data_IF_376421786210
#
_entry.id   IF_376421786210
#
_cell.length_a   1.000
_cell.length_b   1.000
_cell.length_c   1.000
_cell.angle_alpha   90.00
_cell.angle_beta   90.00
_cell.angle_gamma   90.00
#
_symmetry.space_group_name_H-M   'P 1'
#
loop_
_entity.id
_entity.type
_entity.pdbx_description
1 polymer ?
#
# COMPACT_ATOMS: atom_id res chain seq x y z
N UNK A 1 -11.16 1.98 -10.95
CA UNK A 1 -12.01 0.60 -10.92
C UNK A 1 -11.46 -0.46 -11.46
N UNK A 2 -11.91 -0.46 -12.91
CA UNK A 2 -11.56 -1.76 -13.88
C UNK A 2 -9.90 -1.58 -14.27
N UNK A 3 -8.98 -0.47 -14.14
CA UNK A 3 -7.62 -0.62 -14.39
C UNK A 3 -6.96 -1.26 -12.62
N UNK A 4 -7.32 -0.69 -12.15
CA UNK A 4 -6.98 -1.04 -10.67
C UNK A 4 -7.71 -3.08 -10.06
N UNK A 5 -8.48 -3.44 -10.56
CA UNK A 5 -9.22 -4.44 -11.17
C UNK A 5 -8.11 -4.96 -12.03
N UNK A 6 -7.79 -4.68 -12.81
CA UNK A 6 -7.28 -5.58 -14.10
C UNK A 6 -5.87 -5.82 -13.24
N UNK A 7 -5.34 -4.73 -12.77
CA UNK A 7 -3.93 -5.38 -12.02
C UNK A 7 -3.82 -6.12 -10.89
N UNK A 8 -4.89 -6.02 -10.26
CA UNK A 8 -5.16 -6.62 -9.16
C UNK A 8 -5.19 -8.37 -9.70
N UNK A 9 -6.37 -8.39 -10.06
CA UNK A 9 -6.24 -9.68 -10.97
C UNK A 9 -4.73 -10.55 -11.75
N UNK A 10 -4.07 -9.59 -12.19
CA UNK A 10 -2.52 -10.27 -12.93
C UNK A 10 -1.83 -10.40 -11.63
N UNK A 11 -2.25 -9.93 -10.20
CA UNK A 11 -1.35 -10.20 -9.04
C UNK A 11 -2.01 -11.30 -8.18
N UNK A 12 -2.96 -11.80 -8.42
CA UNK A 12 -3.83 -12.79 -7.13
C UNK A 12 -2.99 -14.36 -7.78
N UNK A 13 -2.17 -14.65 -8.70
CA UNK A 13 -1.56 -15.90 -8.87
C UNK A 13 -1.38 -16.84 -7.85
N UNK A 14 -0.31 -17.39 -7.10
CA UNK A 14 -0.38 -18.10 -5.81
C UNK A 14 -0.35 -17.85 -4.92
N UNK A 15 -0.35 -16.79 -4.48
CA UNK A 15 -1.24 -16.10 -3.02
C UNK A 15 -2.31 -16.30 -2.75
N UNK A 16 -2.46 -16.00 -1.05
CA UNK A 16 -3.50 -16.39 -0.68
C UNK A 16 -4.26 -15.08 0.37
N UNK A 17 -2.83 -14.37 0.20
CA UNK A 17 -3.02 -13.10 1.26
C UNK A 17 -2.77 -11.67 0.43
N UNK A 18 -3.88 -10.54 0.17
CA UNK A 18 -3.69 -9.37 -0.20
C UNK A 18 -4.31 -8.59 0.24
N UNK A 19 -3.60 -7.29 0.45
CA UNK A 19 -4.34 -5.98 1.12
C UNK A 19 -4.15 -5.04 -0.13
N UNK A 20 -4.90 -4.07 -0.48
CA UNK A 20 -5.19 -2.95 -0.99
C UNK A 20 -5.61 -1.54 0.11
N UNK A 21 -4.62 -0.97 -0.09
CA UNK A 21 -5.12 0.30 1.21
C UNK A 21 -4.63 1.33 0.37
N UNK A 22 -5.11 2.41 0.57
CA UNK A 22 -5.34 3.87 0.11
C UNK A 22 -6.98 4.89 0.24
N UNK A 23 -6.71 5.93 -0.55
CA UNK A 23 -7.88 6.86 -0.93
C UNK A 23 -8.69 6.32 -1.94
N UNK A 24 -9.94 5.41 -1.91
CA UNK A 24 -10.76 4.99 -3.20
C UNK A 24 -11.44 6.57 -3.76
N UNK A 25 -11.96 7.81 -2.87
CA UNK A 25 -12.71 8.70 -2.81
C UNK A 25 -14.38 7.87 -2.79
N UNK A 26 -14.37 6.85 -2.26
CA UNK A 26 -15.47 5.92 -2.71
C UNK A 26 -16.12 5.81 -1.20
N UNK A 27 -17.42 6.31 -1.09
CA UNK A 27 -18.31 6.18 -0.43
C UNK A 27 -18.97 5.06 -0.20
N UNK A 28 -19.02 4.15 0.33
CA UNK A 28 -19.63 2.68 0.68
C UNK A 28 -20.77 2.67 1.65
N UNK A 29 -20.87 3.50 2.27
CA UNK A 29 -21.70 3.36 3.49
C UNK A 29 -21.72 2.59 4.40
N UNK A 30 -22.56 1.53 4.50
CA UNK A 30 -23.38 -0.03 4.97
C UNK A 30 -23.58 -0.63 3.62
N UNK A 31 -22.99 -0.85 2.81
CA UNK A 31 -23.27 -1.80 1.55
C UNK A 31 -22.30 -2.82 1.79
N UNK A 32 -22.67 -3.87 1.92
CA UNK A 32 -22.50 -5.47 2.02
C UNK A 32 -21.11 -5.80 0.48
N UNK A 33 -20.11 -5.87 1.05
CA UNK A 33 -18.80 -6.21 0.27
C UNK A 33 -18.93 -7.41 0.42
N UNK A 34 -19.64 -8.47 0.32
CA UNK A 34 -19.69 -9.65 0.43
C UNK A 34 -21.18 -10.45 -0.51
N UNK A 35 -20.72 -11.73 -1.19
CA UNK A 35 -21.90 -12.53 -1.52
C UNK A 35 -23.37 -12.82 -0.61
N UNK A 36 -24.18 -12.27 -0.38
CA UNK A 36 -25.19 -13.03 0.45
C UNK A 36 -25.58 -14.67 0.52
N UNK A 37 -25.53 -15.96 1.54
CA UNK A 37 -25.83 -16.76 1.22
C UNK A 37 -27.56 -17.29 1.21
N UNK A 38 -27.98 -17.20 -0.01
CA UNK A 38 -29.33 -18.03 0.56
C UNK A 38 -29.44 -19.56 0.32
N UNK A 39 -30.68 -20.10 0.31
CA UNK A 39 -30.46 -21.47 0.62
C UNK A 39 -30.72 -21.79 -0.77
N UNK A 40 -30.55 -20.99 -2.04
CA UNK A 40 -30.44 -21.75 -3.14
C UNK A 40 -29.17 -22.02 -3.79
N UNK A 41 -28.00 -20.72 -3.27
CA UNK A 41 -26.73 -20.55 -3.40
C UNK A 41 -26.17 -22.08 -2.43
N UNK A 42 -26.81 -22.41 -1.24
CA UNK A 42 -26.35 -23.25 -0.31
C UNK A 42 -26.29 -24.86 -1.35
N UNK A 43 -27.63 -25.19 -1.34
CA UNK A 43 -28.08 -26.05 -2.60
C UNK A 43 -26.68 -26.52 -3.65
N UNK A 44 -26.65 -25.32 -4.37
CA UNK A 44 -25.94 -25.73 -5.45
C UNK A 44 -24.11 -25.80 -4.55
N UNK A 45 -23.96 -25.12 -3.32
CA UNK A 45 -22.69 -25.48 -3.06
C UNK A 45 -22.98 -27.29 -2.44
N UNK A 46 -23.86 -27.61 -1.89
CA UNK A 46 -24.08 -29.16 -1.09
C UNK A 46 -23.94 -29.62 -2.31
N UNK A 47 -24.35 -29.60 -3.63
CA UNK A 47 -24.20 -30.39 -4.86
C UNK A 47 -23.14 -30.93 -5.26
N UNK A 48 -22.17 -29.42 -4.95
CA UNK A 48 -20.97 -29.64 -5.59
C UNK A 48 -20.75 -29.26 -6.96
N UNK A 49 -21.23 -28.44 -7.49
CA UNK A 49 -21.15 -27.94 -9.38
C UNK A 49 -20.23 -26.91 -9.51
N UNK A 50 -20.00 -25.90 -8.35
CA UNK A 50 -19.16 -24.73 -9.01
C UNK A 50 -18.01 -24.75 -7.58
N UNK A 51 -16.63 -23.91 -8.09
CA UNK A 51 -15.14 -23.71 -7.74
C UNK A 51 -15.49 -22.52 -6.84
N UNK A 52 -16.35 -21.65 -7.36
CA UNK A 52 -16.61 -20.03 -7.21
C UNK A 52 -17.06 -19.99 -5.82
N UNK A 53 -18.49 -20.83 -5.72
CA UNK A 53 -19.22 -20.89 -4.75
C UNK A 53 -18.48 -21.56 -3.33
N UNK A 54 -17.48 -22.47 -3.69
CA UNK A 54 -16.84 -23.11 -2.95
C UNK A 54 -15.98 -22.09 -2.05
N UNK A 55 -15.50 -21.24 -2.81
CA UNK A 55 -14.15 -20.28 -2.44
C UNK A 55 -14.67 -19.29 -1.78
N UNK A 56 -16.25 -19.23 -1.72
CA UNK A 56 -16.95 -17.86 -0.99
C UNK A 56 -17.85 -18.34 0.22
N UNK A 57 -17.74 -19.93 0.22
CA UNK A 57 -18.15 -20.51 1.15
C UNK A 57 -16.72 -21.00 2.06
N UNK A 58 -15.71 -21.08 1.67
CA UNK A 58 -14.38 -20.88 2.75
C UNK A 58 -13.55 -19.50 2.88
N UNK A 59 -14.37 -19.22 2.50
CA UNK A 59 -14.23 -17.36 3.13
C UNK A 59 -14.98 -16.97 4.33
N UNK A 60 -16.47 -17.03 4.32
CA UNK A 60 -17.39 -17.30 4.95
C UNK A 60 -16.94 -17.87 6.54
N UNK A 61 -16.46 -19.25 6.16
CA UNK A 61 -15.46 -20.28 7.10
C UNK A 61 -14.67 -19.18 7.51
N UNK A 62 -13.64 -19.00 6.79
CA UNK A 62 -12.54 -18.21 7.28
C UNK A 62 -13.20 -17.01 8.33
N UNK A 63 -13.79 -16.03 7.84
CA UNK A 63 -14.57 -14.73 8.95
C UNK A 63 -14.96 -15.71 10.11
N UNK A 64 -16.29 -16.55 10.28
CA UNK A 64 -16.46 -16.92 11.21
C UNK A 64 -15.28 -17.61 12.25
N UNK A 65 -14.54 -18.41 11.58
CA UNK A 65 -13.24 -19.41 12.54
C UNK A 65 -12.21 -17.57 13.15
N UNK A 66 -12.19 -16.30 12.24
CA UNK A 66 -11.12 -15.81 13.12
C UNK A 66 -12.17 -15.15 13.66
N UNK A 67 -13.67 -15.35 14.03
CA UNK A 67 -14.48 -13.94 14.86
C UNK A 67 -14.23 -12.40 14.13
N UNK A 68 -14.76 -12.87 12.85
CA UNK A 68 -14.72 -11.77 11.97
C UNK A 68 -16.46 -10.90 11.62
N UNK A 69 -16.96 -10.40 11.59
CA UNK A 69 -18.44 -9.81 11.56
C UNK A 69 -17.93 -9.60 10.08
N UNK A 70 -19.45 -10.38 9.50
CA UNK A 70 -19.52 -10.23 8.44
C UNK A 70 -20.75 -9.49 7.87
N UNK A 71 -21.03 -8.38 8.21
CA UNK A 71 -21.34 -7.09 8.41
C UNK A 71 -20.45 -5.82 9.35
N UNK A 72 -19.62 -4.84 8.30
CA UNK A 72 -19.07 -4.19 8.88
C UNK A 72 -20.10 -2.76 9.13
N UNK A 73 -19.26 -1.74 10.43
CA UNK A 73 -19.92 -0.76 10.43
C UNK A 73 -19.31 0.35 10.21
N UNK A 74 -20.00 1.29 9.86
CA UNK A 74 -19.24 2.56 9.17
C UNK A 74 -20.19 3.85 10.04
N UNK A 75 -19.17 4.84 10.45
CA UNK A 75 -19.73 6.44 11.02
C UNK A 75 -20.21 6.81 9.85
N UNK A 76 -19.49 6.98 8.97
CA UNK A 76 -20.13 7.54 7.20
C UNK A 76 -22.03 7.18 6.87
N UNK A 77 -22.82 8.06 7.89
CA UNK A 77 -23.99 8.17 7.23
C UNK A 77 -24.24 8.86 5.50
N UNK A 78 -23.49 9.18 5.08
CA UNK A 78 -23.51 10.02 3.58
C UNK A 78 -24.38 8.73 2.89
N UNK A 79 -24.96 9.07 1.65
CA UNK A 79 -25.30 8.23 0.97
C UNK A 79 -23.73 7.49 -0.07
N UNK A 80 -23.98 6.35 -0.53
CA UNK A 80 -22.83 5.79 -1.30
C UNK A 80 -22.67 6.23 -2.63
N UNK A 81 -21.91 6.78 -3.05
CA UNK A 81 -21.50 7.10 -4.62
C UNK A 81 -21.06 6.22 -5.24
N UNK A 82 -20.74 6.75 -6.67
CA UNK A 82 -21.00 5.95 -8.28
C UNK A 82 -19.42 4.81 -7.48
N UNK A 83 -18.82 5.83 -7.27
CA UNK A 83 -16.98 4.93 -6.92
C UNK A 83 -17.58 3.98 -5.65
N UNK A 84 -18.31 3.83 -4.54
CA UNK A 84 -18.77 2.82 -3.80
C UNK A 84 -19.12 1.98 -4.07
N UNK A 85 -20.24 2.19 -5.18
CA UNK A 85 -21.06 0.92 -5.70
C UNK A 85 -20.08 0.21 -6.61
N UNK A 86 -18.78 1.02 -6.96
CA UNK A 86 -17.88 0.23 -7.49
C UNK A 86 -17.24 -0.83 -7.00
N UNK A 87 -16.45 -0.21 -5.57
CA UNK A 87 -15.91 -0.83 -4.83
C UNK A 87 -16.08 -1.65 -4.12
N UNK A 88 -17.62 -1.90 -3.74
CA UNK A 88 -18.05 -2.64 -3.29
C UNK A 88 -18.09 -4.11 -4.06
N UNK A 89 -19.03 -3.50 -5.92
CA UNK A 89 -19.11 -4.50 -6.61
C UNK A 89 -17.73 -5.13 -7.03
N UNK A 90 -16.24 -4.67 -7.02
CA UNK A 90 -14.80 -5.05 -7.36
C UNK A 90 -14.98 -5.92 -5.58
N UNK A 91 -15.06 -5.74 -4.73
CA UNK A 91 -14.65 -6.49 -3.15
C UNK A 91 -15.27 -7.91 -3.50
N UNK A 92 -16.62 -7.64 -3.95
CA UNK A 92 -17.60 -8.87 -3.94
C UNK A 92 -17.04 -9.88 -4.73
N UNK A 93 -16.90 -9.33 -6.22
CA UNK A 93 -15.97 -9.74 -7.28
C UNK A 93 -14.72 -10.58 -7.35
N UNK A 94 -14.38 -10.01 -6.23
CA UNK A 94 -12.75 -10.53 -6.11
C UNK A 94 -12.88 -11.06 -5.06
N UNK A 95 -13.72 -11.58 -3.83
CA UNK A 95 -13.73 -12.28 -2.74
C UNK A 95 -12.82 -11.47 -1.71
N UNK A 96 -13.09 -10.03 -1.62
CA UNK A 96 -12.42 -9.25 -0.94
C UNK A 96 -13.18 -8.29 0.01
N UNK A 97 -12.71 -7.84 1.14
CA UNK A 97 -12.95 -7.38 2.75
C UNK A 97 -12.30 -6.69 3.12
N UNK A 98 -13.59 -5.25 3.21
CA UNK A 98 -13.12 -3.95 3.80
C UNK A 98 -12.98 -4.31 5.28
N UNK A 99 -11.91 -4.22 5.24
CA UNK A 99 -11.39 -4.02 7.12
C UNK A 99 -11.86 -2.95 8.00
N UNK A 100 -12.44 -1.78 7.55
CA UNK A 100 -12.25 -0.94 8.26
C UNK A 100 -13.83 -0.96 9.14
N UNK A 101 -14.50 -1.19 10.38
CA UNK A 101 -15.30 -1.18 10.95
C UNK A 101 -15.74 -2.92 11.40
N UNK A 102 -14.40 -4.00 11.09
CA UNK A 102 -14.85 -5.21 11.06
C UNK A 102 -13.81 -5.93 12.11
N UNK A 103 -12.59 -5.09 12.36
CA UNK A 103 -11.19 -5.41 13.38
C UNK A 103 -10.65 -4.65 14.01
N UNK A 104 -9.63 -4.91 15.03
CA UNK A 104 -9.35 -4.14 15.80
C UNK A 104 -9.85 -3.12 16.77
N UNK A 105 -9.16 -1.94 16.85
CA UNK A 105 -10.19 -0.99 17.78
C UNK A 105 -11.34 -0.21 16.75
N UNK A 106 -11.03 -0.54 15.47
CA UNK A 106 -12.25 -0.06 14.91
C UNK A 106 -13.35 -0.90 14.47
N UNK A 107 -13.19 -2.00 15.20
CA UNK A 107 -14.45 -3.30 15.17
C UNK A 107 -15.90 -2.56 15.43
N UNK A 108 -16.93 -2.69 15.32
CA UNK A 108 -17.96 -2.29 15.72
C UNK A 108 -18.33 -0.76 15.35
N UNK A 109 -17.01 0.18 15.36
CA UNK A 109 -17.19 1.25 14.92
C UNK A 109 -17.37 1.80 13.64
N UNK A 110 -16.14 2.09 12.82
CA UNK A 110 -16.06 2.10 11.42
C UNK A 110 -15.75 3.69 11.41
N UNK A 111 -14.64 3.99 12.08
CA UNK A 111 -14.72 5.23 11.86
C UNK A 111 -14.52 6.20 10.72
N UNK A 112 -14.49 7.22 10.44
CA UNK A 112 -14.10 8.23 9.56
C UNK A 112 -12.87 8.39 8.87
N UNK A 113 -13.02 8.28 7.70
CA UNK A 113 -11.18 8.83 7.80
C UNK A 113 -11.01 10.24 7.15
N UNK A 114 -11.66 10.86 6.90
CA UNK A 114 -11.34 12.17 6.52
C UNK A 114 -12.55 13.22 7.42
N UNK A 115 -11.77 13.95 7.89
CA UNK A 115 -12.75 15.12 8.62
C UNK A 115 -13.52 15.35 9.26
N UNK A 116 -13.64 13.92 10.45
CA UNK A 116 -15.24 13.55 10.93
C UNK A 116 -16.09 13.41 9.45
N UNK A 117 -16.44 13.36 8.53
CA UNK A 117 -17.44 13.31 7.82
C UNK A 117 -17.66 12.00 6.66
N UNK A 118 -16.46 11.74 6.52
CA UNK A 118 -16.12 10.33 5.46
C UNK A 118 -15.26 9.13 5.64
N UNK A 119 -16.04 7.96 4.80
CA UNK A 119 -14.99 6.92 5.20
C UNK A 119 -14.85 6.64 3.42
N UNK A 120 -13.36 6.75 2.92
CA UNK A 120 -13.21 7.02 1.86
C UNK A 120 -11.29 6.25 2.03
N UNK A 121 -10.74 6.46 2.87
CA UNK A 121 -9.90 5.35 3.11
C UNK A 121 -9.89 4.20 3.25
N UNK A 122 -9.72 2.90 2.49
CA UNK A 122 -9.62 1.86 3.01
C UNK A 122 -8.86 0.70 3.31
N UNK A 123 -8.77 -0.03 4.14
CA UNK A 123 -8.00 -1.37 4.24
C UNK A 123 -8.84 -2.75 3.39
N UNK A 124 -8.60 -3.16 2.80
CA UNK A 124 -9.31 -3.80 1.98
C UNK A 124 -8.43 -5.49 1.86
N UNK A 125 -9.04 -6.40 2.00
CA UNK A 125 -7.72 -7.31 2.17
C UNK A 125 -8.96 -9.18 1.89
N UNK A 126 -7.86 -9.87 1.52
CA UNK A 126 -8.79 -11.36 0.97
C UNK A 126 -8.95 -11.82 2.63
N UNK A 127 -9.58 -13.25 3.00
CA UNK A 127 -10.38 -13.42 3.93
C UNK A 127 -9.36 -14.33 5.12
N UNK A 128 -8.24 -15.05 4.37
CA UNK A 128 -7.48 -15.34 4.86
C UNK A 128 -6.29 -13.92 5.57
N UNK A 129 -5.92 -12.51 5.16
CA UNK A 129 -5.48 -11.90 5.89
C UNK A 129 -5.49 -11.21 7.06
N UNK A 130 -7.22 -11.67 7.29
CA UNK A 130 -7.23 -11.57 8.76
C UNK A 130 -6.56 -12.30 9.68
N UNK A 131 -6.19 -13.68 9.50
CA UNK A 131 -5.26 -14.34 10.42
C UNK A 131 -4.19 -14.01 10.80
N UNK A 132 -3.94 -12.83 10.62
CA UNK A 132 -2.44 -12.24 10.18
C UNK A 132 -2.48 -10.96 10.77
N UNK A 133 -4.05 -10.32 10.78
CA UNK A 133 -3.65 -9.10 11.07
C UNK A 133 -4.72 -8.85 12.81
N UNK A 134 -3.56 -8.20 13.92
CA UNK A 134 -3.87 -8.57 15.04
C UNK A 134 -4.76 -6.70 15.98
N UNK A 135 -4.12 -6.03 14.76
CA UNK A 135 -4.76 -4.43 15.31
C UNK A 135 -4.78 -3.25 13.94
N UNK A 136 -6.01 -2.73 13.95
CA UNK A 136 -6.52 -1.97 13.05
C UNK A 136 -7.38 -0.68 13.94
N UNK A 137 -6.84 0.39 13.36
CA UNK A 137 -7.27 1.67 14.25
C UNK A 137 -7.33 2.86 12.93
N UNK A 138 -8.04 3.72 13.23
CA UNK A 138 -7.79 4.93 12.71
C UNK A 138 -7.55 5.89 13.51
N UNK A 139 -6.16 6.47 13.60
CA UNK A 139 -6.27 7.73 14.40
C UNK A 139 -7.08 8.81 14.39
N UNK A 140 -6.99 9.14 15.46
CA UNK A 140 -7.69 11.06 15.86
C UNK A 140 -6.57 11.77 14.25
N UNK A 141 -7.58 12.64 13.74
CA UNK A 141 -6.77 13.63 12.91
C UNK A 141 -5.59 14.69 13.58
N UNK A 142 -4.41 14.27 12.62
CA UNK A 142 -3.27 15.50 12.54
C UNK A 142 -2.71 16.12 11.74
N UNK A 143 -2.96 17.65 12.45
CA UNK A 143 -2.53 18.76 11.11
C UNK A 143 -1.52 18.46 10.65
N UNK A 144 -0.40 17.52 11.18
CA UNK A 144 1.32 17.20 10.70
C UNK A 144 1.16 16.37 10.05
N UNK A 145 0.11 15.67 9.93
CA UNK A 145 0.47 14.33 8.81
C UNK A 145 -0.63 14.60 7.61
N UNK A 146 -1.80 15.35 7.71
CA UNK A 146 -2.40 15.37 6.64
C UNK A 146 -3.14 16.64 7.22
N UNK A 147 -4.05 17.57 5.94
CA UNK A 147 -4.78 18.82 5.62
C UNK A 147 -6.26 18.24 6.05
N UNK A 148 -7.15 16.94 5.50
CA UNK A 148 -8.19 16.17 5.37
C UNK A 148 -8.37 15.01 6.42
N UNK A 149 -7.18 13.70 6.10
CA UNK A 149 -7.05 12.55 6.14
C UNK A 149 -6.79 12.11 7.66
N UNK A 150 -7.09 10.96 8.28
CA UNK A 150 -7.18 10.32 9.47
C UNK A 150 -5.80 9.22 9.04
N UNK A 151 -5.19 8.80 9.84
CA UNK A 151 -4.14 7.61 9.65
C UNK A 151 -4.89 6.30 9.64
N UNK A 152 -4.40 5.68 8.87
CA UNK A 152 -4.91 4.37 9.09
C UNK A 152 -4.15 3.49 9.51
N UNK A 153 -3.89 3.14 10.95
CA UNK A 153 -2.98 1.98 11.67
C UNK A 153 -3.12 0.65 11.23
N UNK A 154 -2.10 -0.44 11.61
CA UNK A 154 -2.32 -1.87 11.54
C UNK A 154 -1.21 -2.15 11.97
N UNK A 155 -1.11 -3.50 12.38
CA UNK A 155 -0.33 -4.78 12.38
C UNK A 155 -0.11 -5.83 11.69
N UNK A 156 0.80 -6.36 10.80
CA UNK A 156 0.52 -7.30 10.72
C UNK A 156 1.30 -8.60 11.12
N UNK A 157 1.04 -9.61 11.55
CA UNK A 157 2.28 -11.04 12.09
C UNK A 157 2.59 -11.79 11.15
N UNK A 158 4.01 -11.86 10.65
CA UNK A 158 4.40 -12.07 9.95
C UNK A 158 5.74 -13.02 10.12
N UNK A 159 5.13 -14.98 10.31
CA UNK A 159 6.50 -15.88 10.57
C UNK A 159 7.55 -15.22 9.71
N UNK A 160 8.62 -14.45 9.51
CA UNK A 160 9.69 -14.45 8.91
C UNK A 160 10.60 -15.63 9.20
N UNK A 161 10.36 -16.69 7.55
CA UNK A 161 11.18 -17.52 7.68
C UNK A 161 11.82 -17.04 6.54
N UNK A 162 13.46 -17.24 7.75
CA UNK A 162 14.45 -17.02 6.80
C UNK A 162 14.91 -18.31 5.66
N UNK A 163 14.52 -18.22 4.59
CA UNK A 163 15.08 -18.49 3.35
C UNK A 163 16.85 -18.50 3.53
N UNK A 164 17.28 -19.76 4.04
CA UNK A 164 18.60 -19.87 3.86
C UNK A 164 18.58 -19.28 1.84
N UNK A 165 19.44 -18.51 1.31
CA UNK A 165 19.43 -17.91 0.40
C UNK A 165 20.18 -19.19 -0.48
N UNK A 166 18.62 -19.55 -1.09
CA UNK A 166 19.59 -20.92 -3.13
C UNK A 166 19.84 -19.99 -3.27
N UNK A 167 21.43 -20.24 -3.85
CA UNK A 167 21.84 -19.55 -4.11
C UNK A 167 21.58 -19.68 -6.18
N UNK A 168 20.45 -20.39 -6.71
CA UNK A 168 20.18 -20.80 -7.95
C UNK A 168 19.18 -19.76 -8.42
N UNK A 169 18.60 -18.79 -7.80
CA UNK A 169 17.69 -17.11 -8.40
C UNK A 169 19.00 -16.71 -8.87
N UNK A 170 18.94 -16.56 -10.59
CA UNK A 170 19.12 -15.41 -11.27
C UNK A 170 18.43 -14.59 -10.84
N UNK A 171 18.77 -13.96 -9.66
CA UNK A 171 18.43 -12.27 -9.66
C UNK A 171 18.65 -11.49 -10.75
N UNK A 172 17.68 -11.01 -11.62
CA UNK A 172 17.28 -9.80 -12.52
C UNK A 172 18.46 -9.07 -11.91
N UNK A 173 19.26 -8.36 -12.33
CA UNK A 173 20.26 -7.29 -12.21
C UNK A 173 20.09 -6.32 -11.67
N UNK A 174 19.03 -5.55 -10.96
CA UNK A 174 18.58 -4.66 -10.30
C UNK A 174 19.13 -4.23 -9.90
N UNK A 175 20.15 -2.88 -10.03
CA UNK A 175 20.77 -1.82 -9.20
C UNK A 175 20.54 -1.52 -8.02
N UNK A 176 21.30 -2.68 -6.86
CA UNK A 176 20.71 -1.99 -5.25
C UNK A 176 21.33 -1.06 -5.06
N UNK A 177 20.40 -0.07 -5.31
CA UNK A 177 20.53 1.32 -5.24
C UNK A 177 21.33 1.54 -3.26
N UNK A 178 22.06 1.92 -3.18
CA UNK A 178 22.87 2.17 -1.97
C UNK A 178 21.78 2.55 -0.71
N UNK A 179 21.66 2.44 0.52
CA UNK A 179 20.86 3.17 1.21
C UNK A 179 21.38 4.49 1.51
N UNK A 180 20.59 5.18 2.01
CA UNK A 180 21.12 6.84 2.10
C UNK A 180 21.46 6.76 3.98
N UNK A 181 22.69 7.28 3.45
CA UNK A 181 23.28 7.10 4.69
C UNK A 181 23.75 8.59 5.53
N UNK A 182 22.98 8.90 6.47
CA UNK A 182 22.89 10.48 6.93
C UNK A 182 24.49 10.83 7.33
N UNK A 183 25.45 10.40 7.56
CA UNK A 183 26.72 10.91 7.51
C UNK A 183 27.24 11.25 6.34
N UNK A 184 26.65 11.31 5.45
CA UNK A 184 27.21 11.48 4.19
C UNK A 184 25.97 12.45 3.36
N UNK A 185 25.40 13.48 4.00
CA UNK A 185 24.14 14.06 3.59
C UNK A 185 25.06 14.91 2.83
N UNK A 186 26.23 15.88 3.69
CA UNK A 186 26.62 17.30 3.22
C UNK A 186 27.46 16.97 1.77
N UNK A 187 28.09 15.74 1.81
CA UNK A 187 28.50 15.22 0.40
C UNK A 187 27.66 14.94 -0.84
N UNK A 188 26.71 14.65 -0.31
CA UNK A 188 25.33 14.85 -1.45
C UNK A 188 24.83 15.57 -1.65
N UNK A 189 24.73 16.81 -0.89
CA UNK A 189 24.26 18.24 -1.26
C UNK A 189 24.99 18.64 -1.70
N UNK A 190 26.86 18.50 -1.59
CA UNK A 190 27.79 19.36 -2.85
C UNK A 190 27.79 18.19 -3.99
N UNK A 191 27.89 17.26 -3.96
CA UNK A 191 27.86 16.52 -5.26
C UNK A 191 26.51 16.94 -6.24
N UNK A 192 25.24 17.39 -5.71
CA UNK A 192 24.36 18.13 -6.08
C UNK A 192 24.47 19.34 -6.73
N UNK A 193 25.19 20.20 -5.71
CA UNK A 193 25.23 21.46 -6.73
C UNK A 193 26.87 21.67 -7.48
N UNK A 194 27.59 20.62 -7.47
CA UNK A 194 28.34 20.56 -8.73
C UNK A 194 27.73 20.46 -9.92
N UNK A 195 25.73 19.71 -9.96
CA UNK A 195 25.18 20.20 -11.08
C UNK A 195 24.14 21.36 -10.87
N UNK A 196 24.29 22.04 -10.44
CA UNK A 196 23.94 22.89 -10.18
C UNK A 196 23.49 24.10 -11.89
N UNK A 197 24.31 24.08 -12.58
CA UNK A 197 24.61 24.82 -14.41
C UNK A 197 23.45 23.52 -14.83
N UNK A 198 23.28 22.15 -14.55
CA UNK A 198 22.24 21.31 -15.39
C UNK A 198 20.90 21.33 -14.70
N UNK A 199 20.69 21.33 -13.18
CA UNK A 199 19.16 22.31 -13.12
C UNK A 199 18.98 23.38 -13.67
N UNK A 200 19.77 24.45 -13.42
CA UNK A 200 18.99 26.04 -14.11
C UNK A 200 19.05 25.30 -15.61
N UNK A 201 20.00 24.68 -16.25
CA UNK A 201 19.21 24.54 -17.79
C UNK A 201 17.74 23.81 -17.85
N UNK A 202 17.66 22.87 -16.96
CA UNK A 202 16.36 21.98 -16.95
C UNK A 202 15.19 22.91 -16.13
N UNK A 203 15.73 23.77 -15.67
CA UNK A 203 14.66 24.71 -15.46
C UNK A 203 14.51 25.61 -16.52
N UNK A 204 15.20 26.43 -17.37
CA UNK A 204 15.03 27.54 -18.97
C UNK A 204 14.39 25.94 -19.57
N UNK A 205 14.64 25.02 -19.93
CA UNK A 205 14.04 24.00 -21.14
C UNK A 205 12.85 24.04 -20.44
N UNK A 206 11.98 23.95 -19.53
CA UNK A 206 11.00 23.97 -18.88
C UNK A 206 10.29 25.65 -19.09
N UNK A 207 10.93 26.44 -18.92
CA UNK A 207 10.41 27.83 -19.01
C UNK A 207 9.94 28.54 -20.30
N UNK A 208 11.12 27.49 -21.00
CA UNK A 208 11.14 27.83 -22.49
C UNK A 208 10.01 27.44 -23.63
N UNK A 209 9.09 26.25 -22.80
CA UNK A 209 8.46 24.85 -23.33
C UNK A 209 7.48 25.88 -23.91
N UNK A 210 7.56 26.17 -24.93
CA UNK A 210 5.72 26.68 -26.17
C UNK A 210 5.15 25.49 -26.41
N UNK A 211 4.07 25.07 -25.78
CA UNK A 211 3.06 24.37 -25.90
C UNK A 211 3.07 23.52 -27.54
N UNK A 212 3.54 22.84 -28.11
CA UNK A 212 2.29 21.55 -28.20
C UNK A 212 2.78 19.98 -28.94
N UNK A 213 4.26 19.70 -28.46
CA UNK A 213 4.65 18.58 -28.43
C UNK A 213 5.41 18.63 -26.95
N UNK A 214 5.27 17.99 -25.85
CA UNK A 214 5.77 18.06 -24.36
C UNK A 214 6.87 16.59 -24.33
N UNK A 215 8.06 16.73 -24.12
CA UNK A 215 8.91 15.52 -23.67
C UNK A 215 8.69 15.68 -22.27
N UNK A 216 7.91 15.81 -21.51
CA UNK A 216 8.08 15.71 -19.75
C UNK A 216 8.34 14.41 -19.26
N UNK A 217 8.94 13.21 -20.16
CA UNK A 217 9.21 11.91 -19.33
C UNK A 217 10.78 12.47 -19.29
N UNK A 218 11.08 13.38 -21.20
CA UNK A 218 12.52 13.33 -20.87
C UNK A 218 13.30 14.04 -19.67
N UNK A 219 12.23 15.53 -19.22
CA UNK A 219 12.95 16.21 -18.23
C UNK A 219 12.87 15.81 -17.43
N UNK A 220 11.70 14.33 -16.98
CA UNK A 220 12.14 13.72 -15.98
C UNK A 220 13.27 13.08 -15.91
N UNK A 221 12.95 12.20 -16.66
CA UNK A 221 14.47 11.47 -16.82
C UNK A 221 15.63 12.20 -16.76
N UNK A 222 15.85 13.06 -17.28
CA UNK A 222 17.30 14.23 -16.92
C UNK A 222 17.25 14.44 -15.73
N UNK A 223 16.23 15.15 -14.72
CA UNK A 223 16.59 15.09 -13.30
C UNK A 223 16.35 13.96 -12.66
N UNK A 224 15.68 12.59 -12.86
CA UNK A 224 16.30 11.67 -11.96
C UNK A 224 17.86 11.08 -12.27
N UNK A 225 18.51 11.12 -13.30
CA UNK A 225 19.53 11.43 -13.74
C UNK A 225 20.62 12.08 -12.99
N UNK A 226 19.80 13.15 -12.90
CA UNK A 226 21.21 14.24 -12.26
C UNK A 226 20.96 13.63 -10.33
N UNK A 227 19.91 13.48 -9.78
CA UNK A 227 19.76 12.89 -8.31
C UNK A 227 20.53 11.72 -8.01
N UNK A 228 20.36 10.54 -9.55
CA UNK A 228 20.66 9.75 -9.35
C UNK A 228 22.75 9.15 -9.44
N UNK A 229 22.80 9.98 -10.04
CA UNK A 229 24.25 10.27 -10.03
C UNK A 229 25.27 10.89 -8.81
N UNK A 230 24.14 12.29 -8.60
CA UNK A 230 24.57 12.35 -6.95
C UNK A 230 24.89 11.52 -6.18
N UNK A 231 23.51 10.69 -5.83
CA UNK A 231 23.63 9.79 -4.91
C UNK A 231 24.41 8.68 -5.08
N UNK A 232 25.36 8.01 -6.16
CA UNK A 232 25.96 6.99 -6.96
C UNK A 232 27.56 8.10 -6.20
N UNK A 233 27.99 8.98 -6.64
CA UNK A 233 29.05 9.59 -6.04
C UNK A 233 28.77 9.72 -4.60
N UNK A 234 28.30 10.15 -3.78
CA UNK A 234 27.96 9.91 -2.52
C UNK A 234 27.93 8.95 -1.61
N UNK A 235 27.11 7.97 -1.80
CA UNK A 235 26.67 6.47 -0.99
C UNK A 235 27.53 5.36 -2.35
N UNK A 236 27.86 5.41 -3.14
CA UNK A 236 28.84 4.38 -3.87
C UNK A 236 27.78 3.93 -4.74
N UNK A 237 28.26 2.73 -5.70
CA UNK A 237 27.51 1.67 -5.95
C UNK A 237 27.95 0.50 -5.37
N UNK A 238 26.61 0.21 -5.08
CA UNK A 238 27.07 -1.21 -4.15
C UNK A 238 27.23 -2.46 -5.08
N UNK A 239 28.34 -2.33 -5.04
CA UNK A 239 29.41 -4.15 -5.37
C UNK A 239 29.59 -4.51 -4.63
N UNK A 240 29.12 -5.92 -4.67
CA UNK A 240 29.27 -6.69 -3.61
C UNK A 240 30.89 -7.28 -3.38
N UNK A 241 31.90 -6.36 -3.02
CA UNK A 241 33.42 -7.20 -2.19
C UNK A 241 32.39 -7.58 -0.88
N UNK A 242 33.02 -9.61 -1.20
CA UNK A 242 32.65 -10.14 -0.10
C UNK A 242 33.80 -9.90 0.72
N UNK A 243 33.18 -9.44 1.75
CA UNK A 243 34.33 -9.42 3.07
C UNK A 243 33.29 -9.30 4.15
N UNK A 244 33.00 -10.66 4.79
CA UNK A 244 33.04 -11.17 5.83
C UNK A 244 33.29 -9.74 6.98
N UNK A 245 32.46 -8.99 7.66
CA UNK A 245 32.23 -8.11 8.66
C UNK A 245 31.52 -8.62 9.90
N UNK A 246 32.24 -8.98 10.82
CA UNK A 246 30.94 -9.53 12.10
C UNK A 246 30.14 -8.24 12.66
N UNK A 247 29.58 -8.87 13.52
CA UNK A 247 28.65 -7.77 13.66
C UNK A 247 28.96 -6.79 14.73
N UNK A 248 28.00 -5.41 14.84
CA UNK A 248 28.62 -4.55 15.77
C UNK A 248 27.14 -4.06 15.91
N UNK A 249 26.37 -4.17 17.11
CA UNK A 249 25.11 -3.61 17.73
C UNK A 249 24.51 -2.35 16.74
N UNK A 250 23.27 -2.11 16.20
CA UNK A 250 23.11 -1.19 15.38
C UNK A 250 21.96 -0.74 16.88
N UNK A 251 22.56 0.39 17.20
CA UNK A 251 21.30 0.85 18.66
C UNK A 251 20.38 1.76 17.00
N UNK A 252 19.24 1.34 18.23
CA UNK A 252 17.22 2.14 17.39
C UNK A 252 17.88 3.21 16.65
N UNK A 253 18.04 3.71 15.58
CA UNK A 253 18.11 4.72 14.30
C UNK A 253 16.86 4.87 14.05
N UNK A 254 15.68 6.18 15.12
CA UNK A 254 14.88 6.45 14.85
C UNK A 254 14.51 7.21 13.58
N UNK A 255 14.07 7.19 12.75
CA UNK A 255 14.17 8.02 11.26
C UNK A 255 13.70 9.05 10.96
N UNK A 256 13.23 9.97 12.24
CA UNK A 256 13.07 11.28 12.36
C UNK A 256 13.64 12.07 13.24
N UNK A 257 14.51 12.84 12.71
CA UNK A 257 15.40 14.08 13.60
C UNK A 257 14.66 15.18 13.72
N UNK A 258 14.04 16.16 14.74
CA UNK A 258 13.58 17.37 15.07
C UNK A 258 14.79 18.67 14.30
N UNK A 259 14.70 18.34 12.72
CA UNK A 259 15.02 19.26 12.16
C UNK A 259 14.06 20.01 11.40
N UNK A 260 12.77 19.72 11.76
CA UNK A 260 11.37 20.71 11.19
C UNK A 260 11.45 21.93 12.19
N UNK A 261 12.04 22.18 13.02
CA UNK A 261 11.50 22.89 13.95
C UNK A 261 11.80 24.69 14.32
N UNK A 262 12.76 24.56 13.04
CA UNK A 262 12.53 25.81 13.17
C UNK A 262 12.00 26.84 11.59
#
# INVERSE_FOLDING_TARGET
MEEIEREFLSFIGNNDKYALIGDFNARTGNLSDYVELDDDIVEIINNGYDEDFREILFDYKNLIYSNIPLKRCSQDKGRPNSFGYKLIDFCTRCNLYIANGRIGQDRDVGKTTSNECSLIDYLIISSNFFKVMNEFEIDDFNPLYSDVHNLLHFCISMNVIHKEKDNNYQRDNGTIRSKWKMSKSDKFVENLNMKEENIKDLCNEVDNCSSEEHDIDGILSKLENIFSEAAIKSFGKSGRNNEQKEKSDRNNEIWFTKLCDE
#
